data_IF_507493765971
#
_entry.id   IF_507493765971
#
_cell.length_a   1.000
_cell.length_b   1.000
_cell.length_c   1.000
_cell.angle_alpha   90.00
_cell.angle_beta   90.00
_cell.angle_gamma   90.00
#
_symmetry.space_group_name_H-M   'P 1'
#
loop_
_entity.id
_entity.type
_entity.pdbx_description
1 polymer ?
#
# COMPACT_ATOMS: atom_id res chain seq x y z
N UNK A 1 14.07 -27.94 -4.11
CA UNK A 1 14.60 -27.27 -5.14
C UNK A 1 13.59 -26.50 -5.94
N UNK A 2 12.20 -26.85 -5.64
CA UNK A 2 10.87 -25.83 -6.82
C UNK A 2 11.11 -24.94 -5.58
N UNK A 3 10.75 -25.04 -4.32
CA UNK A 3 10.32 -23.56 -3.30
C UNK A 3 10.98 -22.71 -3.24
N UNK A 4 12.28 -22.72 -3.31
CA UNK A 4 13.25 -21.71 -3.41
C UNK A 4 12.92 -20.90 -4.81
N UNK A 5 12.87 -21.56 -5.98
CA UNK A 5 12.74 -21.03 -7.16
C UNK A 5 11.76 -20.09 -7.38
N UNK A 6 10.26 -20.87 -6.89
CA UNK A 6 9.36 -20.22 -6.78
C UNK A 6 9.16 -18.73 -5.46
N UNK A 7 9.88 -18.86 -4.32
CA UNK A 7 9.95 -17.23 -3.86
C UNK A 7 10.93 -16.85 -4.73
N UNK A 8 11.89 -17.13 -5.58
CA UNK A 8 13.13 -16.05 -5.60
C UNK A 8 11.88 -15.41 -7.11
N UNK A 9 11.29 -16.32 -7.84
CA UNK A 9 10.13 -15.75 -8.67
C UNK A 9 9.00 -14.69 -8.19
N UNK A 10 9.03 -14.97 -7.19
CA UNK A 10 7.82 -13.84 -6.05
C UNK A 10 8.65 -12.79 -6.00
N UNK A 11 9.74 -13.11 -5.60
CA UNK A 11 10.41 -11.79 -4.89
C UNK A 11 10.62 -10.50 -6.12
N UNK A 12 11.03 -11.15 -7.50
CA UNK A 12 11.09 -10.67 -8.77
C UNK A 12 9.56 -10.19 -8.48
N UNK A 13 8.71 -10.66 -9.05
CA UNK A 13 7.79 -9.87 -9.46
C UNK A 13 7.24 -8.75 -8.74
N UNK A 14 7.08 -9.42 -6.88
CA UNK A 14 6.72 -8.25 -5.90
C UNK A 14 7.95 -6.90 -6.57
N UNK A 15 8.93 -6.89 -6.76
CA UNK A 15 9.75 -5.62 -6.96
C UNK A 15 9.44 -5.05 -8.22
N UNK A 16 9.33 -5.87 -9.33
CA UNK A 16 8.79 -5.68 -10.61
C UNK A 16 7.28 -4.31 -10.28
N UNK A 17 6.40 -5.01 -9.60
CA UNK A 17 5.30 -4.69 -9.48
C UNK A 17 5.37 -2.99 -8.64
N UNK A 18 6.19 -3.27 -7.81
CA UNK A 18 6.69 -1.81 -6.87
C UNK A 18 7.55 -0.86 -7.49
N UNK A 19 7.97 -0.90 -8.65
CA UNK A 19 8.73 -0.42 -9.25
C UNK A 19 7.59 0.61 -10.46
N UNK A 20 6.88 -0.67 -11.24
CA UNK A 20 5.50 0.11 -11.76
C UNK A 20 4.32 1.03 -11.21
N UNK A 21 4.11 0.47 -9.69
CA UNK A 21 3.16 1.42 -9.39
C UNK A 21 4.26 2.77 -8.87
N UNK A 22 5.38 2.83 -8.55
CA UNK A 22 6.38 4.27 -8.81
C UNK A 22 6.48 5.02 -9.84
N UNK A 23 6.43 4.00 -11.30
CA UNK A 23 6.31 5.15 -12.05
C UNK A 23 4.51 5.15 -12.70
N UNK A 24 3.50 4.48 -12.09
CA UNK A 24 1.95 4.89 -12.78
C UNK A 24 1.67 5.99 -12.01
N UNK A 25 2.10 6.47 -11.10
CA UNK A 25 1.88 7.99 -10.03
C UNK A 25 0.20 7.92 -9.64
N UNK A 26 -0.30 6.44 -9.43
CA UNK A 26 -1.71 6.13 -9.22
C UNK A 26 -2.14 6.69 -7.64
N UNK A 27 -3.09 7.23 -7.81
CA UNK A 27 -3.62 8.25 -6.68
C UNK A 27 -4.93 7.48 -6.15
N UNK A 28 -5.29 7.05 -5.13
CA UNK A 28 -6.12 6.23 -4.34
C UNK A 28 -7.28 7.29 -3.72
N UNK A 29 -8.47 7.52 -3.14
CA UNK A 29 -8.99 7.88 -2.19
C UNK A 29 -9.38 7.03 -1.20
N UNK A 30 -9.85 7.65 -0.61
CA UNK A 30 -10.37 7.25 1.12
C UNK A 30 -11.26 6.05 1.07
N UNK A 31 -12.06 5.92 0.01
CA UNK A 31 -13.49 4.86 -0.11
C UNK A 31 -12.31 3.52 -0.71
N UNK A 32 -11.21 4.06 -1.76
CA UNK A 32 -10.75 2.64 -2.10
C UNK A 32 -9.45 2.23 -1.20
N UNK A 33 -9.11 3.51 -0.69
CA UNK A 33 -8.31 2.27 0.63
C UNK A 33 -9.20 1.92 1.78
N UNK A 34 -10.35 2.94 2.13
CA UNK A 34 -10.99 2.03 2.91
C UNK A 34 -11.56 0.12 2.30
N UNK A 35 -11.81 0.23 1.25
CA UNK A 35 -12.17 -0.96 0.53
C UNK A 35 -11.04 -2.28 0.82
N UNK A 36 -9.93 -1.01 0.01
CA UNK A 36 -8.49 -2.42 -0.02
C UNK A 36 -8.11 -3.27 1.22
N UNK A 37 -8.74 -2.15 2.39
CA UNK A 37 -8.15 -2.83 4.12
C UNK A 37 -9.68 -3.48 4.45
N UNK A 38 -10.77 -3.58 3.49
CA UNK A 38 -11.78 -4.41 4.21
C UNK A 38 -12.51 -3.47 5.82
N UNK A 39 -12.10 -2.31 5.67
CA UNK A 39 -13.07 -1.79 6.78
C UNK A 39 -13.88 -0.05 6.26
N UNK A 40 -14.80 0.23 7.35
CA UNK A 40 -15.70 1.51 6.61
C UNK A 40 -14.66 2.58 7.04
N UNK A 41 -15.07 3.52 6.45
CA UNK A 41 -14.53 4.88 6.32
C UNK A 41 -14.13 5.83 7.52
N UNK A 42 -14.81 5.30 8.42
CA UNK A 42 -14.91 5.78 9.94
C UNK A 42 -13.83 5.48 10.35
N UNK A 43 -13.46 4.18 10.96
CA UNK A 43 -12.28 3.22 11.21
C UNK A 43 -11.48 3.65 10.40
N UNK A 44 -11.31 4.25 8.94
CA UNK A 44 -9.81 5.10 8.73
C UNK A 44 -9.69 6.00 9.11
N UNK A 45 -10.65 6.97 9.43
CA UNK A 45 -10.46 8.28 10.05
C UNK A 45 -9.69 8.37 11.37
N UNK A 46 -10.51 6.98 12.37
CA UNK A 46 -9.85 7.13 13.40
C UNK A 46 -8.20 6.39 13.57
N UNK A 47 -7.95 5.52 13.10
CA UNK A 47 -6.45 4.73 12.68
C UNK A 47 -5.80 5.99 11.89
N UNK A 48 -5.91 6.72 11.04
CA UNK A 48 -5.31 7.83 10.68
C UNK A 48 -4.95 9.15 11.85
N UNK A 49 -5.76 9.16 12.56
CA UNK A 49 -5.55 9.79 13.88
C UNK A 49 -4.77 9.17 15.22
N UNK A 50 -4.67 7.85 14.96
CA UNK A 50 -4.38 7.24 15.90
C UNK A 50 -2.84 6.81 15.68
N UNK A 51 -2.39 6.04 14.37
CA UNK A 51 -1.32 5.90 13.60
C UNK A 51 -0.59 7.02 12.86
N UNK A 52 0.52 7.64 13.73
CA UNK A 52 1.62 8.78 12.75
C UNK A 52 2.08 8.01 11.89
N UNK A 53 2.52 6.51 11.73
CA UNK A 53 3.25 5.81 10.64
C UNK A 53 2.69 5.84 9.14
N UNK A 54 1.09 5.93 9.26
CA UNK A 54 0.57 5.68 8.12
C UNK A 54 0.80 6.68 7.20
N UNK A 55 1.03 6.93 5.81
CA UNK A 55 0.94 8.09 4.89
C UNK A 55 -0.09 9.03 5.42
N UNK A 56 0.04 10.19 5.32
CA UNK A 56 -0.87 11.11 4.97
C UNK A 56 -1.28 11.49 3.43
N UNK A 57 -2.78 11.50 3.45
CA UNK A 57 -3.64 11.91 2.10
C UNK A 57 -2.84 13.62 1.56
N UNK A 58 -2.47 13.85 0.48
CA UNK A 58 -1.83 15.20 -0.12
C UNK A 58 -3.29 15.89 0.00
N UNK A 59 -2.99 17.23 -0.52
CA UNK A 59 -3.88 18.31 -0.61
C UNK A 59 -4.99 17.86 -0.81
N UNK A 60 -5.44 17.03 -2.36
CA UNK A 60 -6.14 16.07 -2.94
C UNK A 60 -6.86 15.28 -2.71
N UNK A 61 -6.84 15.17 -0.89
CA UNK A 61 -7.07 14.06 -0.30
C UNK A 61 -7.21 12.74 -0.46
N UNK A 62 -5.76 12.44 -1.14
CA UNK A 62 -5.59 11.13 -2.03
C UNK A 62 -4.15 10.80 -1.63
N UNK A 63 -4.28 9.24 -1.87
CA UNK A 63 -2.73 8.80 -1.53
C UNK A 63 -2.12 8.28 -2.81
N UNK A 64 -0.72 8.19 -3.15
CA UNK A 64 0.02 7.94 -4.04
C UNK A 64 -0.33 5.93 -3.30
N UNK A 65 -0.55 5.40 -4.39
CA UNK A 65 -0.97 4.24 -4.17
C UNK A 65 0.75 3.29 -3.86
N UNK A 66 1.68 3.67 -4.10
CA UNK A 66 3.39 3.24 -4.39
C UNK A 66 3.26 3.45 -2.20
N UNK A 67 3.15 4.46 -2.07
CA UNK A 67 3.82 4.91 -0.66
C UNK A 67 2.53 4.27 0.32
N UNK A 68 1.28 3.91 -0.35
CA UNK A 68 0.40 2.93 0.84
C UNK A 68 1.18 1.12 0.65
N UNK A 69 1.44 1.04 -0.58
CA UNK A 69 1.87 -0.40 -0.82
C UNK A 69 3.61 -0.64 -0.01
N UNK A 70 4.07 0.21 0.35
CA UNK A 70 5.59 0.31 0.70
C UNK A 70 5.13 0.50 2.27
N UNK A 71 4.36 1.34 2.40
CA UNK A 71 3.81 0.99 3.91
C UNK A 71 3.66 0.10 5.18
N UNK A 72 2.43 -0.86 3.97
CA UNK A 72 1.94 -1.78 3.94
C UNK A 72 3.16 -3.14 4.19
N UNK A 73 4.45 -2.90 3.46
CA UNK A 73 5.56 -3.76 3.31
C UNK A 73 6.31 -3.27 4.39
N UNK A 74 6.48 -2.93 4.84
CA UNK A 74 7.57 -2.46 6.06
C UNK A 74 6.77 -2.79 7.68
N UNK A 75 5.83 -2.54 7.57
CA UNK A 75 4.57 -3.34 8.66
C UNK A 75 5.08 -4.92 8.91
N UNK A 76 4.95 -5.75 7.97
CA UNK A 76 4.89 -7.19 7.90
C UNK A 76 6.13 -7.96 7.85
N UNK A 77 7.25 -6.35 7.47
CA UNK A 77 8.82 -7.53 7.81
C UNK A 77 9.01 -7.39 9.60
#
# INVERSE_FOLDING_TARGET
MTDAKIAEGFLILASAVQTMLQKSGTRITRAELAERWGIHRNTLATRLAADKSLPRPGRDGKWLLSEIVEWELHRRQ
#
